data_IF_333368206865
#
_entry.id   IF_333368206865
#
_cell.length_a   1.000
_cell.length_b   1.000
_cell.length_c   1.000
_cell.angle_alpha   90.00
_cell.angle_beta   90.00
_cell.angle_gamma   90.00
#
_symmetry.space_group_name_H-M   'P 1'
#
loop_
_entity.id
_entity.type
_entity.pdbx_description
1 polymer ?
#
# COMPACT_ATOMS: atom_id res chain seq x y z
N UNK A 1 6.88 -1.55 0.99
CA UNK A 1 7.05 -2.95 0.49
C UNK A 1 7.41 -3.08 -1.67
N UNK A 2 8.34 -3.11 -1.85
CA UNK A 2 7.77 -3.28 -3.54
C UNK A 2 7.87 -5.04 -4.00
N UNK A 3 6.58 -5.05 -4.90
CA UNK A 3 6.28 -6.15 -5.78
C UNK A 3 6.01 -5.60 -7.05
N UNK A 4 5.40 -7.04 -7.36
CA UNK A 4 4.54 -6.94 -8.70
C UNK A 4 3.18 -7.11 -8.56
N UNK A 5 2.12 -6.99 -9.04
CA UNK A 5 0.53 -7.57 -9.23
C UNK A 5 0.21 -8.32 -10.23
N UNK A 6 0.36 -9.65 -10.76
CA UNK A 6 -0.27 -10.05 -11.46
C UNK A 6 -1.24 -9.64 -12.32
N UNK A 7 -2.82 -9.11 -11.49
CA UNK A 7 -3.59 -8.27 -12.34
C UNK A 7 -3.14 -7.06 -12.42
N UNK A 8 -2.46 -6.51 -12.52
CA UNK A 8 -1.84 -5.09 -13.32
C UNK A 8 -0.82 -5.62 -14.39
N UNK A 9 -0.32 -6.87 -14.37
CA UNK A 9 -0.17 -6.68 -15.62
C UNK A 9 1.94 -6.67 -15.79
N UNK A 10 1.40 -7.08 -14.08
CA UNK A 10 3.36 -7.07 -13.72
C UNK A 10 4.02 -5.62 -13.78
N UNK A 11 2.79 -4.47 -13.35
CA UNK A 11 3.48 -3.86 -13.65
C UNK A 11 4.79 -3.27 -11.89
N UNK A 12 5.40 -2.86 -11.83
CA UNK A 12 6.09 -2.64 -11.24
C UNK A 12 5.67 -1.30 -9.63
N UNK A 13 5.93 -1.95 -8.73
CA UNK A 13 4.53 -0.91 -7.60
C UNK A 13 5.26 -0.64 -6.21
N UNK A 14 5.48 0.71 -6.07
CA UNK A 14 5.70 1.19 -4.18
C UNK A 14 4.55 1.54 -3.98
N UNK A 15 4.49 0.68 -2.71
CA UNK A 15 4.18 0.70 -1.61
C UNK A 15 4.06 1.21 -0.41
N UNK A 16 2.79 2.13 -0.07
CA UNK A 16 3.01 3.33 1.20
C UNK A 16 2.35 2.70 2.36
N UNK A 17 2.90 2.18 3.05
CA UNK A 17 2.00 2.44 4.53
C UNK A 17 1.57 3.09 5.57
N UNK A 18 0.91 3.87 6.39
CA UNK A 18 1.23 4.90 6.64
C UNK A 18 0.07 4.74 7.74
N UNK A 19 -0.22 5.71 8.75
CA UNK A 19 -1.73 5.75 9.73
C UNK A 19 -1.86 4.52 10.98
N UNK A 20 -0.52 3.87 10.98
CA UNK A 20 -0.10 3.08 11.65
C UNK A 20 -1.34 3.03 13.22
N UNK A 21 -2.02 2.48 13.50
CA UNK A 21 -3.34 1.87 14.68
C UNK A 21 -2.97 0.93 15.61
N UNK A 22 -2.81 1.25 16.88
CA UNK A 22 -3.31 -0.27 17.33
C UNK A 22 -4.55 -1.21 17.49
N UNK A 23 -4.30 -1.98 17.54
CA UNK A 23 -5.49 -3.34 18.06
C UNK A 23 -5.18 -3.83 18.40
N UNK A 24 -5.71 -3.88 19.21
CA UNK A 24 -5.08 -5.42 20.38
C UNK A 24 -3.73 -5.45 20.92
N UNK A 25 -3.16 -4.68 20.53
CA UNK A 25 -1.82 -4.52 21.12
C UNK A 25 -1.16 -4.66 19.55
N UNK A 26 -1.09 -4.62 18.37
CA UNK A 26 -0.95 -4.96 17.01
C UNK A 26 -0.66 -3.63 16.08
N UNK A 27 0.03 -3.15 15.96
CA UNK A 27 -0.16 -1.84 15.39
C UNK A 27 -0.25 -2.01 13.66
N UNK A 28 -1.39 -1.90 13.17
CA UNK A 28 -1.89 -2.06 11.25
C UNK A 28 -1.70 -0.55 11.15
N UNK A 29 -1.14 -0.61 9.93
CA UNK A 29 -1.08 0.59 8.86
C UNK A 29 -2.67 0.74 8.67
N UNK A 30 -3.33 1.64 8.93
CA UNK A 30 -4.60 1.82 7.85
C UNK A 30 -4.79 2.48 6.80
N UNK A 31 -3.76 3.51 6.19
CA UNK A 31 -3.63 3.48 5.11
C UNK A 31 -2.44 3.08 4.17
N UNK A 32 -2.94 2.91 3.07
CA UNK A 32 -2.24 2.06 2.37
C UNK A 32 -2.52 2.45 0.69
N UNK A 33 -1.22 2.80 0.29
CA UNK A 33 -1.06 3.21 -0.89
C UNK A 33 -0.05 2.92 -2.18
N UNK A 34 -0.56 2.09 -3.45
CA UNK A 34 0.48 1.53 -4.35
C UNK A 34 0.49 2.65 -5.40
N UNK A 35 1.65 2.79 -5.53
CA UNK A 35 2.03 3.78 -7.01
C UNK A 35 2.26 2.62 -8.04
N UNK A 36 2.21 3.28 -9.03
CA UNK A 36 2.75 2.61 -9.86
C UNK A 36 5.15 3.16 -9.91
N UNK A 37 5.85 2.05 -10.30
CA UNK A 37 7.38 3.05 -10.27
C UNK A 37 7.74 3.70 -11.77
N UNK A 38 8.47 4.41 -11.40
CA UNK A 38 9.21 4.89 -12.98
C UNK A 38 10.27 3.64 -13.14
N UNK A 39 11.18 4.07 -14.04
CA UNK A 39 12.40 2.87 -14.12
C UNK A 39 13.58 3.49 -12.86
N UNK A 40 13.87 4.63 -12.36
CA UNK A 40 14.72 5.41 -11.89
C UNK A 40 14.21 4.31 -10.19
N UNK A 41 12.99 3.92 -10.19
CA UNK A 41 12.35 3.37 -9.11
C UNK A 41 11.97 4.15 -8.18
N UNK A 42 11.11 5.48 -8.87
CA UNK A 42 10.09 6.50 -7.76
C UNK A 42 9.09 6.20 -8.16
N UNK A 43 7.75 6.30 -7.10
CA UNK A 43 6.79 6.20 -7.39
C UNK A 43 5.81 6.90 -8.22
N UNK A 44 5.24 7.37 -9.08
CA UNK A 44 3.84 8.05 -10.22
C UNK A 44 3.74 8.71 -9.31
N UNK A 45 4.13 10.20 -9.16
CA UNK A 45 3.14 11.09 -8.36
C UNK A 45 1.21 11.30 -8.66
N UNK A 46 0.92 10.67 -9.46
CA UNK A 46 -0.20 11.24 -10.12
C UNK A 46 -1.41 10.21 -9.42
N UNK A 47 -1.47 10.11 -8.44
CA UNK A 47 -2.60 9.56 -7.74
C UNK A 47 -2.09 7.79 -7.57
N UNK A 48 -2.51 7.36 -6.50
CA UNK A 48 -2.10 5.86 -6.34
C UNK A 48 -3.18 4.92 -7.27
N UNK A 49 -3.17 4.00 -8.07
CA UNK A 49 -3.05 2.80 -8.68
C UNK A 49 -4.24 1.84 -7.72
N UNK A 50 -4.31 1.91 -6.65
CA UNK A 50 -4.63 1.63 -5.26
C UNK A 50 -4.59 1.65 -3.99
N UNK A 51 -5.52 2.35 -3.88
CA UNK A 51 -5.66 2.95 -2.21
C UNK A 51 -6.70 1.87 -1.58
N UNK A 52 -6.22 1.45 -0.38
CA UNK A 52 -6.73 0.78 1.16
C UNK A 52 -6.97 2.06 2.13
N UNK A 53 -8.45 1.98 2.38
CA UNK A 53 -8.32 2.24 3.71
C UNK A 53 -8.88 1.44 4.82
N UNK A 54 -8.53 1.14 6.12
CA UNK A 54 -8.94 -0.20 6.52
C UNK A 54 -9.85 0.74 7.88
N UNK A 55 -11.32 0.97 7.78
CA UNK A 55 -11.52 1.40 9.41
C UNK A 55 -11.84 0.82 10.34
N UNK A 56 -11.73 -0.82 10.19
CA UNK A 56 -11.96 -1.85 10.96
C UNK A 56 -11.25 -2.98 11.27
N UNK A 57 -9.80 -3.38 12.53
CA UNK A 57 -9.73 -4.66 12.75
C UNK A 57 -9.59 -5.14 14.03
N UNK A 58 -10.08 -6.81 13.49
CA UNK A 58 -10.60 -7.36 14.75
C UNK A 58 -9.62 -9.06 14.50
N UNK A 59 -8.75 -9.22 15.19
CA UNK A 59 -7.82 -10.51 15.59
C UNK A 59 -9.04 -11.99 16.40
N UNK A 60 -8.91 -12.87 15.94
CA UNK A 60 -9.32 -14.21 16.93
C UNK A 60 -8.08 -15.20 17.28
#
# INVERSE_FOLDING_TARGET
MDYFADVTGGIPTAHYMSDYRDFDGIKVPTKRRAYRRNEDNTPVANAPGVSIDISDVQFS
#
